data_IF_925735276155
#
_entry.id   IF_925735276155
#
_cell.length_a   1.000
_cell.length_b   1.000
_cell.length_c   1.000
_cell.angle_alpha   90.00
_cell.angle_beta   90.00
_cell.angle_gamma   90.00
#
_symmetry.space_group_name_H-M   'P 1'
#
loop_
_entity.id
_entity.type
_entity.pdbx_description
1 polymer ?
#
# COMPACT_ATOMS: atom_id res chain seq x y z
N UNK A 1 3.45 -4.92 -7.69
CA UNK A 1 3.92 -6.37 -7.25
C UNK A 1 4.57 -7.39 -8.19
N UNK A 2 3.04 -7.99 -7.89
CA UNK A 2 3.14 -8.98 -9.26
C UNK A 2 3.47 -8.60 -10.60
N UNK A 3 2.96 -7.41 -11.22
CA UNK A 3 3.47 -7.30 -12.95
C UNK A 3 4.31 -6.74 -13.02
N UNK A 4 5.19 -5.67 -12.09
CA UNK A 4 6.56 -5.18 -11.94
C UNK A 4 6.11 -3.65 -12.66
N UNK A 5 5.06 -3.16 -12.71
CA UNK A 5 4.78 -2.09 -12.82
C UNK A 5 3.46 -1.63 -12.50
N UNK A 6 3.12 -0.17 -12.60
CA UNK A 6 1.78 0.03 -12.30
C UNK A 6 0.81 0.07 -13.21
N UNK A 7 -0.24 -0.58 -12.98
CA UNK A 7 -1.84 -1.19 -13.49
C UNK A 7 -2.30 0.41 -14.47
N UNK A 8 -2.05 1.31 -14.57
CA UNK A 8 -1.98 2.57 -15.82
C UNK A 8 -0.97 3.47 -16.21
N UNK A 9 0.17 2.85 -15.70
CA UNK A 9 1.36 3.59 -16.52
C UNK A 9 2.76 2.48 -16.40
N UNK A 10 3.47 2.10 -17.64
CA UNK A 10 3.90 1.20 -18.03
C UNK A 10 5.50 1.57 -17.58
N UNK A 11 6.19 0.87 -17.58
CA UNK A 11 7.48 0.64 -16.97
C UNK A 11 8.19 1.64 -18.32
N UNK A 12 9.08 2.81 -17.57
CA UNK A 12 9.57 4.11 -18.07
C UNK A 12 8.95 4.64 -19.35
N UNK A 13 7.70 4.86 -19.37
CA UNK A 13 6.62 5.17 -19.88
C UNK A 13 6.64 6.84 -19.77
N UNK A 14 6.63 7.93 -20.59
CA UNK A 14 6.64 9.30 -20.38
C UNK A 14 5.60 9.49 -20.67
N UNK A 15 4.51 9.67 -19.52
CA UNK A 15 2.86 9.62 -19.50
C UNK A 15 2.79 11.76 -19.14
N UNK A 16 2.10 12.59 -19.79
CA UNK A 16 1.75 13.48 -18.94
C UNK A 16 0.69 13.08 -17.81
N UNK A 17 0.95 14.11 -16.48
CA UNK A 17 -0.17 13.90 -15.33
C UNK A 17 -1.57 13.53 -15.69
N UNK A 18 -1.76 14.70 -16.83
CA UNK A 18 -3.58 14.53 -17.03
C UNK A 18 -3.90 13.39 -18.09
N UNK A 19 -2.79 12.48 -18.63
CA UNK A 19 -3.49 11.64 -19.50
C UNK A 19 -3.64 10.24 -17.99
N UNK A 20 -2.36 10.28 -17.33
CA UNK A 20 -2.15 9.66 -16.37
C UNK A 20 -3.63 9.32 -15.65
N UNK A 21 -4.25 10.68 -14.83
CA UNK A 21 -5.28 10.79 -14.30
C UNK A 21 -6.45 10.09 -15.16
N UNK A 22 -6.78 10.86 -16.78
CA UNK A 22 -7.91 10.37 -17.41
C UNK A 22 -7.90 8.50 -17.12
N UNK A 23 -6.66 7.67 -17.62
CA UNK A 23 -6.66 6.36 -17.62
C UNK A 23 -6.65 5.77 -15.58
N UNK A 24 -6.59 6.69 -14.94
CA UNK A 24 -6.78 5.94 -13.71
C UNK A 24 -8.34 6.35 -13.35
N UNK A 25 -8.93 7.33 -13.76
CA UNK A 25 -10.52 7.43 -13.83
C UNK A 25 -11.63 6.72 -14.92
N UNK A 26 -10.69 6.59 -15.97
CA UNK A 26 -11.67 5.55 -17.16
C UNK A 26 -10.90 4.51 -17.40
N UNK A 27 -9.56 4.10 -17.45
CA UNK A 27 -9.31 2.75 -18.16
C UNK A 27 -9.73 1.73 -17.31
N UNK A 28 -9.80 0.63 -17.50
CA UNK A 28 -9.64 -0.91 -16.83
C UNK A 28 -8.36 -1.34 -16.97
N UNK A 29 -7.94 -2.20 -15.60
CA UNK A 29 -6.21 -2.69 -15.36
C UNK A 29 -6.36 -3.47 -16.15
N UNK A 30 -5.25 -4.15 -16.92
CA UNK A 30 -4.97 -5.40 -17.89
C UNK A 30 -3.84 -6.37 -17.12
N UNK A 31 -4.31 -7.35 -16.68
CA UNK A 31 -3.58 -8.71 -15.80
C UNK A 31 -2.42 -9.76 -17.37
N UNK A 32 -1.59 -9.49 -16.62
CA UNK A 32 -0.87 -10.86 -17.67
C UNK A 32 -1.59 -12.28 -16.96
N UNK A 33 -0.54 -13.32 -17.45
CA UNK A 33 -0.38 -14.12 -16.68
C UNK A 33 0.43 -14.82 -15.40
N UNK A 34 1.21 -13.91 -15.02
CA UNK A 34 1.62 -13.74 -13.76
C UNK A 34 0.41 -13.59 -12.29
N UNK A 35 -0.63 -13.33 -12.57
CA UNK A 35 -1.70 -13.31 -11.95
C UNK A 35 -2.03 -14.58 -11.87
N UNK A 36 -2.38 -15.49 -10.35
CA UNK A 36 -3.43 -16.37 -9.90
C UNK A 36 -4.71 -15.83 -10.57
N UNK A 37 -5.74 -16.60 -10.47
CA UNK A 37 -7.24 -16.31 -10.03
C UNK A 37 -7.61 -15.23 -8.94
N UNK A 38 -7.24 -15.89 -7.67
CA UNK A 38 -7.84 -15.40 -6.52
C UNK A 38 -6.72 -13.95 -6.67
N UNK A 39 -5.13 -13.94 -7.36
CA UNK A 39 -4.67 -12.35 -7.35
C UNK A 39 -5.21 -11.55 -8.14
N UNK A 40 -5.90 -11.86 -9.37
CA UNK A 40 -7.02 -11.14 -10.32
C UNK A 40 -8.23 -10.41 -9.66
N UNK A 41 -8.58 -11.08 -9.21
CA UNK A 41 -9.99 -11.59 -8.20
C UNK A 41 -10.18 -10.18 -6.92
N UNK A 42 -8.95 -9.92 -6.45
CA UNK A 42 -8.67 -8.98 -5.52
C UNK A 42 -8.65 -7.66 -5.84
N UNK A 43 -7.70 -7.72 -7.02
CA UNK A 43 -7.06 -6.20 -8.02
C UNK A 43 -8.49 -5.83 -8.10
N UNK A 44 -9.20 -6.73 -8.92
CA UNK A 44 -9.96 -6.14 -10.40
C UNK A 44 -10.79 -5.24 -10.41
N UNK A 45 -11.36 -4.11 -11.24
CA UNK A 45 -12.26 -3.67 -11.36
C UNK A 45 -14.14 -4.32 -11.45
N UNK A 46 -13.94 -4.84 -12.10
CA UNK A 46 -15.29 -5.56 -12.59
C UNK A 46 -15.84 -6.37 -11.49
N UNK A 47 -16.89 -5.19 -11.27
CA UNK A 47 -17.88 -5.97 -10.50
C UNK A 47 -18.88 -6.51 -11.32
N UNK A 48 -18.98 -7.94 -11.56
CA UNK A 48 -19.87 -8.60 -12.23
C UNK A 48 -21.60 -8.39 -11.57
N UNK A 49 -22.17 -7.40 -12.41
CA UNK A 49 -23.46 -7.10 -12.59
C UNK A 49 -24.08 -8.69 -12.73
N UNK A 50 -25.33 -9.06 -11.80
CA UNK A 50 -26.29 -10.25 -11.97
C UNK A 50 -25.92 -10.34 -13.15
N UNK A 51 -25.43 -11.48 -14.17
CA UNK A 51 -25.68 -12.27 -14.93
C UNK A 51 -27.39 -12.89 -15.07
N UNK A 52 -28.48 -12.49 -15.07
CA UNK A 52 -29.46 -13.16 -15.13
C UNK A 52 -29.11 -14.93 -15.80
N UNK A 53 -29.02 -16.02 -15.18
CA UNK A 53 -29.22 -17.29 -15.61
C UNK A 53 -28.29 -18.15 -15.60
N UNK A 54 -27.30 -18.03 -14.29
CA UNK A 54 -26.23 -18.94 -14.30
C UNK A 54 -26.04 -19.06 -13.06
N UNK A 55 -26.56 -20.08 -12.20
CA UNK A 55 -26.64 -20.27 -10.30
C UNK A 55 -24.90 -21.01 -10.56
N UNK A 56 -24.07 -19.84 -10.49
CA UNK A 56 -22.53 -19.95 -10.29
C UNK A 56 -22.26 -18.93 -8.66
N UNK A 57 -22.34 -19.77 -7.61
CA UNK A 57 -22.30 -19.25 -6.53
C UNK A 57 -21.72 -17.70 -6.06
N UNK A 58 -22.18 -16.82 -6.16
CA UNK A 58 -21.56 -15.38 -6.48
C UNK A 58 -21.40 -15.14 -5.25
N UNK A 59 -19.97 -15.23 -4.44
CA UNK A 59 -19.65 -15.25 -3.47
C UNK A 59 -18.87 -13.45 -4.13
N UNK A 60 -19.62 -12.52 -3.32
CA UNK A 60 -18.95 -11.07 -3.58
C UNK A 60 -17.86 -10.67 -4.29
N UNK A 61 -17.55 -10.22 -5.47
CA UNK A 61 -16.47 -10.06 -6.32
C UNK A 61 -16.72 -9.26 -5.54
N UNK A 62 -15.65 -8.69 -4.28
CA UNK A 62 -14.99 -7.34 -3.72
C UNK A 62 -13.53 -7.04 -3.83
N UNK A 63 -13.25 -6.27 -4.64
CA UNK A 63 -11.85 -5.85 -5.28
C UNK A 63 -11.50 -4.39 -4.67
N UNK A 64 -9.73 -4.31 -4.82
CA UNK A 64 -9.40 -3.12 -4.08
C UNK A 64 -9.37 -1.93 -5.58
N UNK A 65 -8.87 -1.95 -6.73
CA UNK A 65 -9.10 -0.86 -7.61
C UNK A 65 -10.54 -0.48 -8.44
N UNK A 66 -11.76 -1.08 -7.75
CA UNK A 66 -12.80 -0.18 -7.94
C UNK A 66 -13.27 1.32 -7.91
N UNK A 67 -13.84 1.85 -9.03
CA UNK A 67 -13.47 3.39 -9.07
C UNK A 67 -13.95 4.07 -7.83
N UNK A 68 -15.64 3.32 -7.94
CA UNK A 68 -16.22 4.20 -6.92
C UNK A 68 -15.70 3.36 -5.27
N UNK A 69 -15.74 4.28 -4.54
CA UNK A 69 -15.15 3.84 -3.10
C UNK A 69 -16.46 3.39 -2.57
N UNK A 70 -17.39 3.35 -2.79
CA UNK A 70 -18.53 2.96 -2.17
C UNK A 70 -18.91 1.28 -1.83
N UNK A 71 -18.19 0.88 -3.19
CA UNK A 71 -18.12 -0.58 -3.83
C UNK A 71 -16.92 -1.38 -3.37
N UNK A 72 -15.47 -0.38 -3.53
CA UNK A 72 -14.14 -0.75 -2.65
C UNK A 72 -14.53 -1.63 -1.60
N UNK A 73 -13.39 -2.79 -2.08
CA UNK A 73 -13.40 -3.57 -0.99
C UNK A 73 -12.70 -3.14 0.46
N UNK A 74 -13.45 -3.21 1.50
CA UNK A 74 -12.64 -2.97 2.75
C UNK A 74 -13.22 -1.35 3.14
N UNK A 75 -14.17 -0.63 1.70
CA UNK A 75 -14.84 0.73 2.16
C UNK A 75 -16.49 0.93 2.12
N UNK A 76 -16.75 -0.31 2.36
CA UNK A 76 -18.50 -0.48 2.23
C UNK A 76 -19.07 -0.30 3.74
N UNK A 77 -19.98 0.89 3.77
CA UNK A 77 -20.54 0.77 5.24
C UNK A 77 -20.88 -0.22 5.95
N UNK A 78 -20.78 -1.44 5.50
CA UNK A 78 -21.79 -2.27 6.32
C UNK A 78 -20.54 -2.46 7.64
N UNK A 79 -19.22 -1.94 7.37
CA UNK A 79 -18.59 -1.78 8.95
C UNK A 79 -17.50 -2.85 9.09
N UNK A 80 -17.45 -3.99 7.68
CA UNK A 80 -15.97 -4.80 7.70
C UNK A 80 -15.05 -4.18 7.49
N UNK A 81 -14.74 -3.82 7.11
CA UNK A 81 -13.31 -2.70 6.46
C UNK A 81 -12.06 -3.77 6.55
N UNK A 82 -11.01 -3.62 7.07
CA UNK A 82 -9.78 -4.41 6.87
C UNK A 82 -10.47 -6.16 6.83
N UNK A 83 -11.37 -6.43 7.99
CA UNK A 83 -11.83 -7.28 8.53
C UNK A 83 -12.57 -8.50 7.18
N UNK A 84 -13.13 -7.43 6.12
CA UNK A 84 -13.27 -7.99 4.45
C UNK A 84 -12.70 -8.55 3.96
N UNK A 85 -11.30 -7.25 3.65
CA UNK A 85 -9.93 -7.83 2.98
C UNK A 85 -9.52 -9.29 3.32
N UNK A 86 -9.51 -8.90 4.50
CA UNK A 86 -8.46 -10.32 4.94
C UNK A 86 -9.51 -11.52 4.72
N UNK A 87 -10.41 -12.03 4.59
CA UNK A 87 -11.64 -13.08 3.87
C UNK A 87 -11.60 -13.11 2.38
N UNK A 88 -10.55 -11.84 1.57
CA UNK A 88 -10.68 -12.69 0.32
C UNK A 88 -9.76 -14.21 -0.06
N UNK A 89 -9.96 -14.87 -0.51
CA UNK A 89 -9.46 -16.24 -0.49
C UNK A 89 -7.91 -16.25 -1.15
N UNK A 90 -7.60 -15.22 -1.98
CA UNK A 90 -5.94 -14.69 -1.86
C UNK A 90 -4.58 -14.98 -0.46
N UNK A 91 -5.68 -14.85 0.63
CA UNK A 91 -5.07 -14.72 2.20
C UNK A 91 -5.65 -16.05 2.44
N UNK A 92 -6.04 -17.52 2.04
CA UNK A 92 -6.28 -18.01 2.37
C UNK A 92 -5.47 -19.33 3.43
N UNK A 93 -4.26 -19.31 3.19
CA UNK A 93 -3.13 -19.47 3.65
C UNK A 93 -2.69 -18.91 4.64
N UNK A 94 -3.43 -18.00 4.89
CA UNK A 94 -2.89 -16.71 5.99
C UNK A 94 -3.39 -16.60 7.20
N UNK A 95 -2.75 -17.10 8.26
CA UNK A 95 -3.38 -16.77 9.68
C UNK A 95 -2.84 -15.56 10.42
N UNK A 96 -3.97 -14.86 10.35
CA UNK A 96 -3.95 -13.29 10.47
C UNK A 96 -3.78 -13.08 12.03
N UNK A 97 -4.13 -13.57 13.23
CA UNK A 97 -3.69 -13.92 14.24
C UNK A 97 -2.35 -14.02 14.59
N UNK A 98 -1.77 -15.06 13.84
CA UNK A 98 -0.38 -15.47 13.74
C UNK A 98 0.32 -14.56 13.48
N UNK A 99 0.28 -13.72 11.91
CA UNK A 99 0.82 -12.42 11.44
C UNK A 99 0.74 -11.02 12.14
N UNK A 100 -0.46 -11.23 13.05
CA UNK A 100 -0.19 -9.79 13.89
C UNK A 100 0.53 -10.22 14.89
N UNK A 101 0.59 -11.23 15.13
CA UNK A 101 1.76 -11.50 17.25
C UNK A 101 3.27 -11.95 16.28
N UNK A 102 3.67 -11.75 14.60
CA UNK A 102 5.13 -12.05 14.42
C UNK A 102 5.82 -13.41 14.64
N UNK A 103 4.56 -14.38 14.64
CA UNK A 103 4.91 -15.83 14.59
C UNK A 103 4.66 -16.35 13.20
N UNK A 104 4.71 -15.75 12.02
CA UNK A 104 5.01 -16.24 10.77
C UNK A 104 6.16 -15.69 10.02
N UNK A 105 6.98 -16.66 9.40
CA UNK A 105 8.37 -16.50 8.76
C UNK A 105 8.06 -15.85 7.65
N UNK A 106 8.68 -14.56 7.44
CA UNK A 106 8.67 -13.77 6.04
C UNK A 106 9.47 -15.26 5.47
N UNK A 107 8.62 -14.78 3.72
CA UNK A 107 8.85 -15.64 2.54
C UNK A 107 10.29 -15.38 1.84
N UNK A 108 11.38 -14.15 2.87
CA UNK A 108 12.33 -13.70 1.84
C UNK A 108 13.11 -12.80 2.97
N UNK A 109 14.61 -12.67 3.52
CA UNK A 109 14.92 -12.44 4.33
C UNK A 109 16.23 -11.57 3.61
N UNK A 110 16.65 -9.89 3.76
CA UNK A 110 17.16 -9.79 3.19
C UNK A 110 18.73 -9.58 3.98
N UNK A 111 19.84 -9.36 2.94
CA UNK A 111 21.00 -10.06 3.46
C UNK A 111 21.39 -8.57 4.55
N UNK A 112 22.37 -8.89 5.20
CA UNK A 112 22.45 -7.98 6.55
C UNK A 112 23.57 -6.88 5.89
N UNK A 113 24.72 -8.05 4.78
CA UNK A 113 25.67 -6.14 4.16
C UNK A 113 25.58 -5.89 2.82
N UNK A 114 24.02 -6.66 2.39
CA UNK A 114 23.28 -5.93 1.17
C UNK A 114 22.95 -4.09 2.04
N UNK A 115 23.34 -2.88 1.19
CA UNK A 115 22.92 -1.77 0.81
C UNK A 115 21.29 -1.63 -0.02
N UNK A 116 20.33 -1.67 0.94
CA UNK A 116 18.88 -1.50 -0.30
C UNK A 116 18.28 -0.50 -0.43
N UNK A 117 19.45 0.92 -1.28
CA UNK A 117 18.94 1.82 -1.29
C UNK A 117 20.28 2.45 -2.92
N UNK A 118 19.32 3.50 -3.28
CA UNK A 118 20.80 3.96 -4.66
C UNK A 118 21.85 4.54 -3.42
N UNK A 119 23.15 4.49 -4.31
CA UNK A 119 23.93 5.39 -3.89
C UNK A 119 23.75 6.64 -3.47
N UNK A 120 24.39 7.72 -2.46
CA UNK A 120 24.26 8.72 -2.23
C UNK A 120 25.16 9.75 -3.07
N UNK A 121 26.08 8.95 -4.27
CA UNK A 121 26.25 10.20 -5.44
C UNK A 121 25.43 9.70 -6.18
N UNK A 122 24.32 8.99 -6.51
CA UNK A 122 23.68 8.58 -7.81
C UNK A 122 21.94 9.55 -6.89
N UNK A 123 21.86 10.31 -5.72
CA UNK A 123 20.69 11.05 -5.51
C UNK A 123 21.12 12.39 -5.98
N UNK A 124 20.36 13.06 -6.77
CA UNK A 124 20.66 14.44 -7.08
C UNK A 124 20.41 15.38 -5.82
N UNK A 125 21.12 16.48 -5.53
CA UNK A 125 21.24 17.62 -4.63
C UNK A 125 20.31 18.38 -4.94
N UNK A 126 19.93 18.82 -4.21
CA UNK A 126 18.53 20.00 -4.13
C UNK A 126 19.59 21.18 -4.06
N UNK A 127 19.50 22.35 -5.04
CA UNK A 127 20.06 23.76 -4.98
C UNK A 127 19.45 24.32 -3.15
N UNK A 128 20.46 24.86 -2.94
CA UNK A 128 20.29 25.98 -1.96
C UNK A 128 19.08 27.07 -2.10
N UNK A 129 17.72 26.74 -1.20
CA UNK A 129 17.09 27.74 -1.13
C UNK A 129 17.71 28.84 -0.33
N UNK A 130 17.20 30.13 -1.33
CA UNK A 130 18.38 31.44 -0.92
C UNK A 130 17.22 32.59 -0.72
N UNK A 131 16.88 33.17 0.26
CA UNK A 131 16.06 34.82 0.72
C UNK A 131 15.24 33.89 1.24
N UNK A 132 14.83 33.06 1.98
CA UNK A 132 14.08 32.36 3.24
C UNK A 132 14.76 32.87 4.01
N UNK A 133 13.77 34.00 4.97
CA UNK A 133 14.55 33.91 6.47
C UNK A 133 13.53 33.23 7.41
N UNK A 134 13.70 32.58 8.60
CA UNK A 134 12.85 32.05 9.59
C UNK A 134 12.56 33.61 10.35
N UNK A 135 10.81 33.55 11.25
CA UNK A 135 10.90 34.35 11.83
C UNK A 135 10.08 33.58 13.37
N UNK A 136 9.69 34.46 14.26
CA UNK A 136 8.97 33.90 15.61
C UNK A 136 7.85 33.11 15.00
N UNK A 137 6.95 32.82 13.98
CA UNK A 137 6.23 31.99 13.21
C UNK A 137 6.92 30.48 13.47
N UNK A 138 8.21 30.26 12.56
CA UNK A 138 9.01 29.30 12.51
C UNK A 138 9.54 28.55 14.15
N UNK A 139 9.84 29.38 14.61
CA UNK A 139 10.32 29.24 16.03
C UNK A 139 9.31 28.86 17.22
N UNK A 140 7.99 29.15 17.05
CA UNK A 140 6.96 28.60 17.47
C UNK A 140 6.10 27.00 17.00
N UNK A 141 6.49 26.85 15.53
CA UNK A 141 6.18 25.78 15.34
C UNK A 141 7.53 24.73 15.94
N UNK A 142 8.21 25.20 15.82
CA UNK A 142 9.98 24.18 15.69
C UNK A 142 9.53 23.58 17.48
N UNK A 143 9.37 24.59 18.37
CA UNK A 143 8.75 24.23 19.08
C UNK A 143 7.57 23.07 19.68
N UNK A 144 6.50 22.87 18.77
CA UNK A 144 5.25 22.42 18.66
C UNK A 144 5.67 21.13 18.23
N UNK A 145 6.56 20.89 17.04
CA UNK A 145 7.55 19.96 16.36
C UNK A 145 7.97 18.92 17.54
N UNK A 146 9.25 19.92 18.18
CA UNK A 146 10.28 19.13 18.94
C UNK A 146 9.57 18.36 19.57
N UNK A 147 8.46 17.24 19.91
CA UNK A 147 7.72 16.60 21.29
C UNK A 147 9.11 15.94 22.06
N UNK A 148 10.12 15.74 21.58
CA UNK A 148 10.91 14.51 22.55
C UNK A 148 11.01 13.44 22.09
N UNK A 149 10.99 12.74 23.11
CA UNK A 149 11.10 11.17 23.06
C UNK A 149 9.54 10.86 22.77
N UNK A 150 9.69 9.65 22.30
CA UNK A 150 7.62 9.11 22.02
C UNK A 150 7.42 8.19 23.32
N UNK A 151 6.77 8.06 23.84
CA UNK A 151 6.94 7.14 25.03
C UNK A 151 6.60 5.58 24.75
N UNK A 152 5.86 5.25 23.92
CA UNK A 152 5.95 3.34 23.66
C UNK A 152 7.20 3.24 23.01
N UNK A 153 7.75 3.84 21.76
CA UNK A 153 8.90 3.12 21.39
C UNK A 153 10.34 3.53 22.64
N UNK A 154 10.13 4.09 23.01
CA UNK A 154 11.23 4.55 24.15
C UNK A 154 11.30 3.57 25.34
N UNK A 155 9.87 3.40 25.61
CA UNK A 155 9.89 1.91 26.37
C UNK A 155 10.63 1.19 26.05
N UNK A 156 10.04 0.39 24.52
CA UNK A 156 10.37 -1.07 24.09
C UNK A 156 12.31 -0.93 23.88
N UNK A 157 12.94 0.57 23.77
CA UNK A 157 14.25 0.25 23.37
C UNK A 157 14.67 0.04 24.57
N UNK A 158 14.47 0.58 25.59
CA UNK A 158 14.73 0.60 26.95
C UNK A 158 14.75 -0.71 27.22
N UNK A 159 13.51 -1.18 27.48
CA UNK A 159 13.39 -2.80 27.65
C UNK A 159 14.50 -3.80 27.11
N UNK A 160 14.75 -3.58 25.78
CA UNK A 160 14.95 -4.46 24.87
C UNK A 160 16.37 -4.79 25.05
N UNK A 161 17.44 -3.42 25.71
CA UNK A 161 18.87 -3.02 26.02
C UNK A 161 18.78 -3.81 27.08
N UNK A 162 17.70 -3.59 28.50
CA UNK A 162 17.99 -4.22 29.76
C UNK A 162 17.58 -6.20 29.49
N UNK A 163 17.36 -6.69 28.26
CA UNK A 163 16.77 -8.17 28.38
C UNK A 163 18.01 -8.66 27.55
N UNK A 164 18.67 -8.05 26.76
CA UNK A 164 19.99 -8.68 26.20
C UNK A 164 21.57 -8.81 27.27
#
# INVERSE_FOLDING_TARGET
>A
MIEGHSPFKKYKEKVSREELERRVKTETEEYSEKFSEDAKSICSMHHRGKDRGRNVVSMGADKLLIKDPRHRLGCQNDGDGAAAVKQHPVFKDINFSRLEANMLDPPFYPDPQAIYCKDILDIGQFSVVKGVNLDSSDEAFYTQFATGCVTIPWQNEVLLFLTE
#
